data_IF_503037221927
#
_entry.id   IF_503037221927
#
_cell.length_a   1.000
_cell.length_b   1.000
_cell.length_c   1.000
_cell.angle_alpha   90.00
_cell.angle_beta   90.00
_cell.angle_gamma   90.00
#
_symmetry.space_group_name_H-M   'P 1'
#
loop_
_entity.id
_entity.type
_entity.pdbx_description
1 polymer ?
#
# COMPACT_ATOMS: atom_id res chain seq x y z
N UNK A 1 -3.83 25.39 20.91
CA UNK A 1 -3.69 25.70 19.70
C UNK A 1 -2.92 24.95 19.36
N UNK A 2 -3.52 23.72 17.64
CA UNK A 2 -2.45 22.83 17.59
C UNK A 2 -1.40 23.21 16.18
N UNK A 3 -1.01 22.70 15.41
CA UNK A 3 0.37 22.82 14.60
C UNK A 3 -0.60 23.40 13.64
N UNK A 4 -1.78 22.69 13.22
CA UNK A 4 -2.69 23.30 11.91
C UNK A 4 -3.56 24.37 12.13
N UNK A 5 -3.59 25.27 13.15
CA UNK A 5 -3.94 26.65 13.34
C UNK A 5 -3.13 27.89 13.08
N UNK A 6 -1.87 27.00 12.63
CA UNK A 6 -0.56 28.11 11.55
C UNK A 6 -0.79 28.52 10.86
N UNK A 7 -0.57 29.75 10.28
CA UNK A 7 -0.35 30.25 9.15
C UNK A 7 0.47 29.65 7.71
N UNK A 8 -0.05 29.41 6.58
CA UNK A 8 1.05 28.79 5.84
C UNK A 8 2.65 28.73 5.58
N UNK A 9 3.00 30.15 5.74
CA UNK A 9 4.00 30.59 5.38
C UNK A 9 4.57 30.28 7.06
N UNK A 10 4.16 30.11 8.32
CA UNK A 10 4.39 29.37 9.62
C UNK A 10 5.00 27.80 9.33
N UNK A 11 4.19 27.25 8.70
CA UNK A 11 3.99 26.35 8.77
C UNK A 11 5.37 25.45 7.31
N UNK A 12 5.12 26.57 6.05
CA UNK A 12 6.17 26.22 5.21
C UNK A 12 7.78 26.41 6.22
N UNK A 13 7.81 27.42 6.50
CA UNK A 13 9.39 27.54 7.45
C UNK A 13 9.57 26.27 8.33
N UNK A 14 8.28 25.97 9.25
CA UNK A 14 8.45 24.76 9.85
C UNK A 14 8.90 23.85 9.44
N UNK A 15 8.45 23.22 8.40
CA UNK A 15 8.30 21.84 7.12
C UNK A 15 9.94 22.08 6.55
N UNK A 16 10.74 23.22 6.03
CA UNK A 16 11.88 23.52 5.29
C UNK A 16 13.24 23.54 7.02
N UNK A 17 12.93 23.17 7.84
CA UNK A 17 13.61 22.94 9.13
C UNK A 17 14.01 21.48 8.99
N UNK A 18 12.76 20.73 8.57
CA UNK A 18 12.59 19.07 8.46
C UNK A 18 13.56 19.10 7.32
N UNK A 19 14.10 17.69 7.28
CA UNK A 19 14.86 17.12 6.65
C UNK A 19 13.32 16.56 5.73
N UNK A 20 13.85 16.02 4.32
CA UNK A 20 12.50 15.49 3.32
C UNK A 20 12.20 14.33 3.62
N UNK A 21 12.30 13.26 4.72
CA UNK A 21 12.42 12.29 5.14
C UNK A 21 10.81 12.56 5.84
N UNK A 22 11.40 13.76 7.12
CA UNK A 22 10.21 14.16 8.51
C UNK A 22 9.09 14.94 7.72
N UNK A 23 9.60 15.51 6.34
CA UNK A 23 8.54 16.02 5.66
C UNK A 23 7.80 15.35 5.19
N UNK A 24 7.65 14.00 4.59
CA UNK A 24 6.89 13.10 4.20
C UNK A 24 5.90 12.32 5.23
N UNK A 25 6.78 12.34 6.43
CA UNK A 25 6.24 11.95 7.90
C UNK A 25 4.94 12.69 8.22
N UNK A 26 5.58 13.84 8.32
CA UNK A 26 4.67 14.99 8.27
C UNK A 26 3.35 15.16 7.61
N UNK A 27 3.47 14.39 5.95
CA UNK A 27 2.50 14.39 5.65
C UNK A 27 1.55 13.86 5.86
N UNK A 28 1.30 12.46 6.93
CA UNK A 28 0.41 11.44 7.13
C UNK A 28 -0.02 11.72 8.19
N UNK A 29 0.04 13.25 8.87
CA UNK A 29 -0.59 13.21 10.47
C UNK A 29 -1.72 13.60 9.99
N UNK A 30 -1.76 15.08 8.87
CA UNK A 30 -3.86 15.51 8.38
C UNK A 30 -3.53 16.01 7.02
N UNK A 31 -4.96 16.23 6.82
CA UNK A 31 -5.19 16.70 5.47
C UNK A 31 -4.34 18.17 5.22
N UNK A 32 -4.18 18.73 6.43
CA UNK A 32 -3.48 20.41 6.04
C UNK A 32 -1.67 20.64 5.82
N UNK A 33 -1.20 19.16 6.74
CA UNK A 33 -0.05 19.15 6.70
C UNK A 33 0.53 18.54 4.96
N UNK A 34 -0.59 17.32 4.73
CA UNK A 34 0.15 16.81 3.51
C UNK A 34 -0.19 17.71 2.31
N UNK A 35 -1.11 18.52 2.52
CA UNK A 35 -1.03 19.96 1.48
C UNK A 35 0.33 20.85 1.45
N UNK A 36 0.45 21.22 3.16
CA UNK A 36 1.59 22.14 2.73
C UNK A 36 3.39 21.19 2.52
N UNK A 37 3.44 20.32 2.79
CA UNK A 37 4.09 19.15 2.32
C UNK A 37 4.11 18.95 0.96
N UNK A 38 3.02 19.48 0.19
CA UNK A 38 3.32 18.89 -1.13
C UNK A 38 3.26 20.42 -1.78
N UNK A 39 3.98 21.54 -1.81
CA UNK A 39 4.41 22.26 -1.95
C UNK A 39 5.63 22.26 -2.61
N UNK A 40 5.77 22.83 -3.89
CA UNK A 40 7.32 22.21 -4.97
C UNK A 40 8.28 23.33 -4.31
N UNK A 41 7.84 24.48 -4.13
CA UNK A 41 8.83 25.41 -3.17
C UNK A 41 9.45 24.97 -2.22
N UNK A 42 9.11 23.97 -1.46
CA UNK A 42 9.54 23.28 -0.40
C UNK A 42 10.66 22.11 -0.37
N UNK A 43 10.38 21.81 -1.82
CA UNK A 43 11.16 20.53 -2.63
C UNK A 43 12.01 21.23 -3.07
N UNK A 44 11.52 21.82 -3.61
CA UNK A 44 13.20 22.87 -4.11
C UNK A 44 13.91 23.45 -3.44
N UNK A 45 13.88 23.80 -2.03
CA UNK A 45 14.84 24.26 -1.36
C UNK A 45 15.77 22.66 -0.78
N UNK A 46 14.78 22.02 -0.60
CA UNK A 46 15.70 20.59 -0.46
C UNK A 46 16.87 20.13 -1.18
N UNK A 47 16.17 20.19 -2.46
CA UNK A 47 16.88 19.59 -3.90
C UNK A 47 18.19 21.18 -3.75
N UNK A 48 17.74 22.14 -3.86
CA UNK A 48 18.90 22.92 -3.99
C UNK A 48 20.28 22.84 -3.06
N UNK A 49 19.80 22.26 -1.80
CA UNK A 49 20.53 22.55 -0.63
C UNK A 49 21.72 20.83 -0.25
N UNK A 50 20.85 19.45 -0.79
CA UNK A 50 21.19 18.71 -0.46
C UNK A 50 21.78 18.18 -2.14
N UNK A 51 21.32 18.73 -3.32
CA UNK A 51 21.37 18.01 -4.10
C UNK A 51 22.21 19.37 -6.04
N UNK A 52 22.06 20.65 -4.95
CA UNK A 52 22.41 21.96 -5.80
C UNK A 52 21.33 21.71 -6.93
N UNK A 53 20.61 21.25 -7.56
CA UNK A 53 19.77 21.40 -8.42
C UNK A 53 18.47 22.50 -8.25
N UNK A 54 18.60 23.54 -9.23
CA UNK A 54 17.85 24.41 -9.49
C UNK A 54 16.46 24.75 -10.14
N UNK A 55 16.44 23.79 -11.12
CA UNK A 55 15.15 22.70 -11.62
C UNK A 55 14.87 21.18 -11.40
N UNK A 56 13.36 20.76 -11.74
CA UNK A 56 13.68 19.20 -11.19
C UNK A 56 13.72 19.11 -12.71
N UNK A 57 15.09 18.31 -12.51
CA UNK A 57 15.91 17.58 -13.41
C UNK A 57 16.79 16.15 -12.40
N UNK A 58 16.28 15.57 -13.64
CA UNK A 58 16.70 13.62 -13.13
C UNK A 58 18.23 13.53 -12.88
N UNK A 59 18.57 12.61 -12.65
CA UNK A 59 20.10 12.24 -12.47
C UNK A 59 21.01 12.34 -14.05
N UNK A 60 20.11 12.53 -15.06
CA UNK A 60 20.91 12.41 -16.29
C UNK A 60 20.65 13.86 -17.31
N UNK A 61 19.63 14.91 -15.80
CA UNK A 61 19.69 16.22 -16.59
C UNK A 61 18.12 16.26 -17.14
N UNK A 62 17.64 15.16 -17.45
CA UNK A 62 16.36 15.20 -18.14
C UNK A 62 15.37 15.95 -17.39
N UNK A 63 14.14 16.63 -17.85
CA UNK A 63 12.99 17.55 -16.84
C UNK A 63 12.28 16.18 -15.76
N UNK A 64 12.16 16.62 -14.71
CA UNK A 64 10.97 15.40 -13.99
C UNK A 64 10.09 16.56 -13.69
N UNK A 65 8.83 15.79 -13.53
CA UNK A 65 7.61 16.30 -13.10
C UNK A 65 7.54 17.41 -11.83
N UNK A 66 8.53 16.88 -10.88
CA UNK A 66 8.43 17.82 -9.83
C UNK A 66 9.46 17.84 -9.01
N UNK A 67 10.50 18.83 -7.81
CA UNK A 67 10.92 18.37 -7.20
C UNK A 67 10.94 17.60 -6.25
N UNK A 68 10.17 17.62 -5.85
CA UNK A 68 9.76 16.27 -4.68
C UNK A 68 10.05 14.85 -5.30
N UNK A 69 9.87 14.38 -6.54
CA UNK A 69 9.73 13.02 -6.63
C UNK A 69 11.43 12.91 -6.95
N UNK A 70 12.49 14.28 -7.57
CA UNK A 70 13.69 13.97 -7.75
C UNK A 70 14.55 13.36 -6.20
N UNK A 71 14.15 14.06 -5.19
CA UNK A 71 14.51 14.12 -3.33
C UNK A 71 14.46 12.27 -3.27
N UNK A 72 13.42 12.35 -3.75
CA UNK A 72 12.73 10.68 -3.28
C UNK A 72 13.73 9.80 -4.16
N UNK A 73 13.64 9.87 -5.02
CA UNK A 73 14.53 8.85 -6.49
C UNK A 73 15.64 9.30 -5.91
N UNK A 74 16.64 10.08 -5.78
CA UNK A 74 17.43 10.28 -5.53
C UNK A 74 18.03 9.76 -4.02
N UNK A 75 17.61 9.67 -3.09
CA UNK A 75 17.47 9.51 -1.82
C UNK A 75 17.37 8.06 -1.85
N UNK A 76 16.71 7.22 -2.44
CA UNK A 76 16.49 5.91 -3.15
C UNK A 76 17.46 5.12 -3.66
N UNK A 77 17.69 5.55 -4.69
CA UNK A 77 18.66 5.25 -5.90
C UNK A 77 20.27 5.45 -5.40
N UNK A 78 20.56 6.07 -4.33
CA UNK A 78 22.05 6.22 -3.70
C UNK A 78 21.73 5.21 -3.11
N UNK A 79 20.96 4.89 -1.84
CA UNK A 79 20.95 3.79 -0.93
C UNK A 79 20.97 2.40 -2.11
N UNK A 80 20.12 2.12 -2.93
CA UNK A 80 19.93 1.11 -3.72
C UNK A 80 21.37 0.63 -4.71
N UNK A 81 22.06 1.48 -4.63
CA UNK A 81 23.13 0.89 -5.71
C UNK A 81 23.16 1.36 -7.19
N UNK A 82 21.92 1.76 -7.46
CA UNK A 82 21.16 1.59 -8.87
C UNK A 82 22.55 2.82 -9.63
N UNK A 83 22.67 2.45 -10.73
CA UNK A 83 23.50 2.90 -11.47
C UNK A 83 22.80 4.19 -11.88
N UNK A 84 23.61 5.61 -12.00
CA UNK A 84 23.89 6.61 -13.02
C UNK A 84 22.68 6.72 -14.42
N UNK A 85 22.86 4.95 -14.85
CA UNK A 85 22.62 5.38 -16.11
C UNK A 85 20.89 4.49 -16.30
N UNK A 86 20.43 4.40 -14.82
CA UNK A 86 18.93 3.53 -14.62
C UNK A 86 18.14 3.88 -15.10
N UNK A 87 16.91 4.33 -16.07
CA UNK A 87 15.97 5.26 -15.85
C UNK A 87 14.97 4.68 -15.23
N UNK A 88 14.70 4.74 -14.00
CA UNK A 88 14.03 3.78 -12.83
C UNK A 88 13.90 5.46 -11.75
N UNK A 89 12.26 5.50 -12.13
CA UNK A 89 11.97 6.77 -11.11
C UNK A 89 11.20 6.28 -9.66
N UNK A 90 11.46 6.48 -8.61
CA UNK A 90 9.88 6.53 -7.85
C UNK A 90 8.78 6.90 -7.55
N UNK A 91 8.03 6.36 -7.65
CA UNK A 91 6.63 6.73 -8.20
C UNK A 91 5.12 6.53 -7.22
N UNK A 92 5.87 6.02 -6.18
CA UNK A 92 5.15 5.95 -4.90
C UNK A 92 5.96 4.93 -3.73
N UNK A 93 6.00 5.44 -2.50
CA UNK A 93 6.11 5.10 -1.08
C UNK A 93 5.64 4.99 0.00
N UNK A 94 5.60 3.72 1.11
CA UNK A 94 5.02 4.28 2.04
C UNK A 94 5.76 4.16 3.52
N UNK A 95 5.54 5.23 4.35
CA UNK A 95 6.20 5.52 5.14
C UNK A 95 5.42 4.38 6.56
N UNK A 96 6.02 3.50 6.86
CA UNK A 96 6.08 2.58 7.35
C UNK A 96 7.37 1.56 8.25
N UNK A 97 7.33 0.77 9.13
CA UNK A 97 8.56 0.27 9.71
C UNK A 97 9.45 -0.61 8.63
N UNK A 98 8.39 -0.98 7.38
CA UNK A 98 8.69 -1.68 5.98
C UNK A 98 8.64 -0.58 5.29
N UNK A 99 9.50 -0.09 4.39
CA UNK A 99 9.66 0.51 2.99
C UNK A 99 8.79 0.23 1.59
N UNK A 100 7.51 -0.17 1.43
CA UNK A 100 6.99 -0.06 0.24
C UNK A 100 7.03 0.94 -1.29
N UNK A 101 8.36 0.50 -2.15
CA UNK A 101 8.34 1.42 -2.79
C UNK A 101 8.16 0.50 -4.31
N UNK A 102 7.13 1.72 -5.17
CA UNK A 102 7.06 1.21 -6.56
C UNK A 102 8.27 2.52 -7.46
N UNK A 103 8.56 1.57 -8.83
CA UNK A 103 9.57 1.67 -9.67
C UNK A 103 8.84 2.05 -10.87
N UNK A 104 8.84 3.16 -11.79
CA UNK A 104 8.73 3.11 -12.99
C UNK A 104 10.02 3.11 -13.74
N UNK A 105 10.19 1.74 -14.69
CA UNK A 105 10.86 1.92 -15.34
C UNK A 105 10.87 2.77 -16.83
N UNK A 106 10.93 4.19 -16.89
CA UNK A 106 11.33 5.05 -18.18
C UNK A 106 11.65 4.34 -19.87
N UNK A 107 12.31 3.36 -19.44
CA UNK A 107 12.76 2.56 -20.78
C UNK A 107 11.74 1.35 -21.60
N UNK A 108 11.08 1.18 -20.74
CA UNK A 108 9.96 -0.15 -21.15
C UNK A 108 8.75 -0.11 -20.59
N UNK A 109 8.48 1.22 -19.69
CA UNK A 109 6.87 1.44 -19.11
C UNK A 109 6.57 0.67 -18.30
N UNK A 110 7.21 -0.52 -17.75
CA UNK A 110 7.52 -1.37 -16.46
C UNK A 110 6.94 -0.48 -15.39
N UNK A 111 6.23 -0.95 -14.12
CA UNK A 111 6.12 -0.42 -12.85
C UNK A 111 6.18 -1.88 -11.99
N UNK A 112 7.38 -1.47 -11.00
CA UNK A 112 7.83 -2.69 -10.46
C UNK A 112 7.56 -2.23 -8.33
N UNK A 113 7.62 -3.12 -7.90
CA UNK A 113 7.45 -3.13 -6.52
C UNK A 113 8.76 -3.62 -5.88
N UNK A 114 8.89 -3.05 -4.74
CA UNK A 114 10.42 -3.47 -4.23
C UNK A 114 10.15 -4.71 -3.45
N UNK A 115 11.01 -6.01 -3.27
CA UNK A 115 10.96 -6.65 -2.64
C UNK A 115 11.58 -6.56 -0.99
N UNK A 116 11.41 -7.57 -0.33
CA UNK A 116 12.31 -7.02 1.24
C UNK A 116 14.11 -7.56 0.50
N UNK A 117 14.26 -8.37 -0.42
CA UNK A 117 15.78 -7.89 -0.93
C UNK A 117 16.47 -7.25 -1.90
N UNK A 118 15.35 -6.07 -1.79
CA UNK A 118 15.83 -4.81 -2.76
C UNK A 118 16.72 -3.81 -2.10
N UNK A 119 17.10 -3.53 -0.88
CA UNK A 119 18.54 -3.29 -0.24
C UNK A 119 19.59 -3.77 -0.81
N UNK A 120 19.46 -5.06 -0.55
CA UNK A 120 20.95 -5.90 -0.95
C UNK A 120 21.57 -6.28 -2.37
N UNK A 121 19.75 -6.48 -2.98
CA UNK A 121 20.61 -6.94 -4.32
C UNK A 121 19.32 -6.60 -5.28
N UNK A 122 18.71 -5.60 -5.16
CA UNK A 122 17.61 -4.27 -5.70
C UNK A 122 16.35 -5.58 -6.64
N UNK A 123 16.46 -6.61 -5.54
CA UNK A 123 14.79 -7.50 -5.95
C UNK A 123 13.86 -7.07 -6.50
N UNK A 124 13.24 -6.81 -7.59
CA UNK A 124 11.55 -6.22 -7.38
C UNK A 124 10.58 -7.63 -8.39
N UNK A 125 9.55 -6.88 -7.89
CA UNK A 125 8.39 -8.08 -8.82
C UNK A 125 7.57 -6.78 -9.84
N UNK A 126 7.21 -7.42 -11.16
CA UNK A 126 6.33 -7.10 -11.66
C UNK A 126 5.05 -6.21 -11.23
N UNK A 127 4.20 -5.47 -11.47
CA UNK A 127 3.29 -4.83 -10.88
C UNK A 127 2.14 -5.24 -12.04
N UNK A 128 2.72 -5.02 -13.37
CA UNK A 128 1.09 -5.39 -14.32
C UNK A 128 2.42 -6.64 -15.33
N UNK A 129 1.23 -7.37 -16.22
CA UNK A 129 2.17 -8.24 -16.95
C UNK A 129 2.05 -7.48 -18.14
N UNK A 130 3.70 -8.47 -18.13
CA UNK A 130 4.27 -6.98 -19.79
C UNK A 130 3.39 -7.47 -21.07
N UNK A 131 2.66 -8.14 -21.26
CA UNK A 131 2.18 -8.23 -22.42
C UNK A 131 0.56 -7.34 -22.14
N UNK A 132 0.50 -6.75 -21.53
CA UNK A 132 -0.63 -5.73 -21.50
C UNK A 132 0.11 -4.15 -21.64
N UNK A 133 1.07 -3.96 -21.58
CA UNK A 133 2.11 -2.84 -22.00
C UNK A 133 2.21 -2.32 -23.40
N UNK A 134 1.66 -0.81 -23.41
CA UNK A 134 1.90 -0.69 -25.30
C UNK A 134 2.77 0.77 -24.94
N UNK A 135 4.36 0.34 -24.29
CA UNK A 135 4.80 1.23 -24.50
C UNK A 135 6.10 1.56 -26.01
N UNK A 136 6.37 2.63 -26.15
CA UNK A 136 7.20 2.71 -27.11
C UNK A 136 7.85 1.69 -28.31
N UNK A 137 7.15 2.30 -29.31
CA UNK A 137 7.52 1.60 -30.60
C UNK A 137 6.24 1.37 -31.78
N UNK A 138 5.36 1.34 -31.57
CA UNK A 138 4.07 1.37 -32.68
C UNK A 138 3.59 2.35 -33.18
N UNK A 139 4.58 3.03 -34.32
CA UNK A 139 4.75 4.09 -34.98
C UNK A 139 3.05 5.00 -35.48
N UNK A 140 2.01 4.08 -34.71
CA UNK A 140 0.36 4.22 -35.58
C UNK A 140 -0.32 4.14 -34.18
N UNK A 141 -0.33 3.91 -33.23
CA UNK A 141 -1.36 3.95 -32.01
C UNK A 141 -1.43 5.70 -31.27
N UNK A 142 -2.57 5.80 -31.06
CA UNK A 142 -3.67 7.01 -29.91
C UNK A 142 -3.43 6.40 -28.66
N UNK A 143 -2.90 5.08 -28.83
CA UNK A 143 -3.22 4.49 -27.05
C UNK A 143 -1.78 3.63 -26.71
N UNK A 144 -1.17 4.97 -26.38
CA UNK A 144 0.24 4.67 -24.95
C UNK A 144 -0.38 4.38 -23.98
N UNK A 145 -0.06 3.30 -23.65
CA UNK A 145 -0.24 2.41 -22.13
C UNK A 145 0.64 2.12 -21.34
N UNK A 146 1.05 2.63 -20.74
CA UNK A 146 2.86 2.17 -19.55
C UNK A 146 1.75 1.58 -18.13
N UNK A 147 2.50 0.76 -17.67
CA UNK A 147 2.01 0.17 -16.11
C UNK A 147 1.61 0.74 -15.09
N UNK A 148 2.11 1.94 -15.26
CA UNK A 148 1.47 2.54 -14.01
C UNK A 148 -0.04 3.51 -13.86
N UNK A 149 -0.25 3.36 -15.60
CA UNK A 149 -1.59 4.01 -15.61
C UNK A 149 -2.41 2.94 -15.69
N UNK A 150 -2.06 1.33 -16.13
CA UNK A 150 -2.72 0.45 -16.27
C UNK A 150 -3.01 -0.09 -14.61
N UNK A 151 -2.17 -0.15 -13.73
CA UNK A 151 -2.49 -0.10 -12.43
C UNK A 151 -3.07 0.66 -11.86
N UNK A 152 -2.71 1.92 -12.04
CA UNK A 152 -3.97 2.96 -11.41
C UNK A 152 -5.25 2.82 -12.09
N UNK A 153 -5.68 2.45 -13.26
CA UNK A 153 -7.46 1.90 -13.92
C UNK A 153 -7.53 0.66 -12.61
N UNK A 154 -6.69 0.05 -13.12
CA UNK A 154 -7.26 -1.37 -12.23
C UNK A 154 -7.33 -0.89 -11.25
N UNK A 155 -6.83 0.21 -9.80
CA UNK A 155 -7.25 0.41 -8.61
C UNK A 155 -8.50 1.11 -8.60
N UNK A 156 -8.70 2.10 -9.35
CA UNK A 156 -10.01 2.86 -9.63
C UNK A 156 -11.00 2.16 -10.25
N UNK A 157 -11.07 0.88 -10.62
CA UNK A 157 -12.25 0.12 -11.20
C UNK A 157 -12.30 -1.07 -10.05
N UNK A 158 -11.52 -1.14 -9.35
CA UNK A 158 -11.51 -2.40 -7.97
C UNK A 158 -12.54 -1.54 -7.34
N UNK A 159 -12.12 -0.05 -6.99
CA UNK A 159 -13.13 0.78 -5.84
C UNK A 159 -14.13 0.89 -6.10
N UNK A 160 -14.39 1.12 -7.76
CA UNK A 160 -15.66 1.46 -8.48
C UNK A 160 -17.07 0.45 -8.05
N UNK A 161 -16.50 -1.01 -8.76
CA UNK A 161 -16.86 -2.28 -8.85
C UNK A 161 -17.34 -2.90 -6.94
N UNK A 162 -16.78 -1.72 -6.03
CA UNK A 162 -16.68 -2.41 -4.57
C UNK A 162 -15.86 -3.30 -4.49
N UNK A 163 -14.67 -3.59 -4.79
CA UNK A 163 -14.20 -4.64 -4.67
C UNK A 163 -13.30 -4.56 -3.55
N UNK A 164 -12.87 -3.51 -3.21
CA UNK A 164 -12.55 -2.69 -2.18
C UNK A 164 -12.74 -1.59 -2.13
N UNK A 165 -12.97 -1.15 -1.04
CA UNK A 165 -13.39 0.24 -0.43
C UNK A 165 -13.17 1.50 0.17
N UNK A 166 -13.83 2.47 0.48
CA UNK A 166 -13.11 3.44 1.06
C UNK A 166 -13.96 2.82 2.74
N UNK A 167 -13.01 3.42 3.45
CA UNK A 167 -13.83 3.31 5.11
C UNK A 167 -13.30 4.48 6.09
N UNK A 168 -14.48 5.52 6.78
CA UNK A 168 -13.89 6.10 7.49
C UNK A 168 -13.60 6.01 8.46
N UNK A 169 -11.96 6.47 8.80
CA UNK A 169 -11.66 5.99 10.61
C UNK A 169 -11.51 7.99 10.55
N UNK A 170 -11.09 7.40 12.30
CA UNK A 170 -11.25 8.65 13.10
C UNK A 170 -9.91 9.83 12.31
N UNK A 171 -8.87 9.77 11.36
CA UNK A 171 -8.18 10.21 10.89
C UNK A 171 -8.76 10.64 9.58
N UNK A 172 -10.04 10.01 9.52
CA UNK A 172 -10.24 10.70 8.05
C UNK A 172 -10.12 9.63 6.81
N UNK A 173 -10.83 9.63 5.31
CA UNK A 173 -11.11 8.09 4.86
C UNK A 173 -10.16 7.72 4.53
N UNK A 174 -9.85 6.68 4.56
CA UNK A 174 -8.86 5.51 4.34
C UNK A 174 -9.27 4.38 2.81
N UNK A 175 -8.85 3.50 2.15
CA UNK A 175 -9.00 2.86 1.06
C UNK A 175 -8.73 1.78 1.96
N UNK A 176 -9.20 0.03 2.21
CA UNK A 176 -8.79 -0.69 2.71
C UNK A 176 -8.41 -1.77 1.24
N UNK A 177 -7.10 -2.26 1.63
CA UNK A 177 -7.11 -2.95 -0.01
C UNK A 177 -7.84 -4.34 0.20
N UNK A 178 -8.16 -4.52 1.23
CA UNK A 178 -8.55 -5.99 1.05
C UNK A 178 -9.72 -6.43 0.60
N UNK A 179 -9.94 -7.34 -0.34
CA UNK A 179 -11.25 -7.51 -1.00
C UNK A 179 -12.85 -7.69 -0.39
N UNK A 180 -13.28 -7.39 -0.81
CA UNK A 180 -15.00 -7.80 -0.23
C UNK A 180 -15.96 -8.37 -0.96
N UNK A 181 -15.81 -8.76 -1.68
CA UNK A 181 -16.73 -9.61 -2.49
C UNK A 181 -16.26 -10.79 -3.30
N UNK A 182 -16.62 -12.28 -3.64
CA UNK A 182 -16.53 -13.03 -4.31
C UNK A 182 -15.87 -12.77 -5.37
N UNK A 183 -14.93 -13.81 -6.02
CA UNK A 183 -14.36 -14.72 -5.66
C UNK A 183 -13.22 -14.56 -4.63
N UNK A 184 -13.07 -13.32 -4.13
CA UNK A 184 -11.79 -12.95 -3.60
C UNK A 184 -11.63 -12.71 -2.20
N UNK A 185 -12.89 -12.33 -2.02
CA UNK A 185 -13.48 -12.92 -0.67
C UNK A 185 -14.23 -13.80 -0.49
N UNK A 186 -14.05 -14.86 0.55
CA UNK A 186 -14.86 -15.85 1.29
C UNK A 186 -15.77 -15.80 2.01
N UNK A 187 -17.19 -16.01 2.19
CA UNK A 187 -17.87 -16.00 3.16
C UNK A 187 -18.50 -17.22 4.11
N UNK A 188 -18.38 -17.40 5.43
CA UNK A 188 -19.09 -18.71 5.53
C UNK A 188 -20.17 -18.44 6.46
N UNK A 189 -21.24 -19.25 6.71
CA UNK A 189 -22.21 -18.79 8.27
C UNK A 189 -22.51 -20.39 9.14
N UNK A 190 -22.12 -20.19 10.05
CA UNK A 190 -22.54 -21.06 10.77
C UNK A 190 -23.09 -20.98 12.40
N UNK A 191 -24.23 -21.34 12.99
CA UNK A 191 -24.93 -20.62 13.52
C UNK A 191 -25.31 -19.61 13.85
N UNK A 192 -25.55 -18.76 12.94
CA UNK A 192 -25.95 -17.16 13.04
C UNK A 192 -24.44 -16.46 13.10
N UNK A 193 -23.57 -17.01 12.79
CA UNK A 193 -22.09 -16.39 13.06
C UNK A 193 -21.51 -16.07 11.66
N UNK A 194 -21.52 -15.32 10.87
CA UNK A 194 -21.05 -15.33 9.04
C UNK A 194 -19.52 -14.51 9.69
N UNK A 195 -18.92 -15.79 8.92
CA UNK A 195 -17.04 -14.64 8.44
C UNK A 195 -16.64 -14.52 7.29
N UNK A 196 -16.31 -13.57 7.31
CA UNK A 196 -15.78 -13.10 5.97
C UNK A 196 -14.18 -13.06 5.87
N UNK A 197 -13.50 -13.52 4.66
CA UNK A 197 -11.99 -13.87 4.93
C UNK A 197 -11.93 -13.45 3.33
N UNK A 198 -10.49 -12.86 3.55
CA UNK A 198 -9.96 -12.05 1.90
C UNK A 198 -8.68 -11.63 2.39
N UNK A 199 -7.62 -11.76 1.74
CA UNK A 199 -6.08 -11.89 1.67
C UNK A 199 -5.44 -10.66 0.91
N UNK A 200 -4.69 -10.19 0.80
CA UNK A 200 -4.00 -9.45 0.13
C UNK A 200 -1.95 -10.18 0.07
N UNK A 201 -1.53 -10.28 -1.14
CA UNK A 201 0.23 -10.14 -1.36
C UNK A 201 0.76 -9.03 -0.76
N UNK A 202 1.38 -9.35 0.20
CA UNK A 202 2.56 -7.86 0.54
C UNK A 202 3.71 -8.88 -0.05
N UNK A 203 4.36 -7.37 -1.42
CA UNK A 203 5.61 -7.73 -2.35
C UNK A 203 7.18 -7.53 -1.09
N UNK A 204 6.53 -6.34 -0.40
CA UNK A 204 7.86 -5.59 0.48
C UNK A 204 8.36 -6.69 1.48
N UNK A 205 7.70 -7.63 1.66
CA UNK A 205 8.40 -8.60 2.91
C UNK A 205 8.60 -10.42 2.18
N UNK A 206 8.20 -9.66 0.58
CA UNK A 206 8.66 -11.42 0.07
C UNK A 206 9.66 -11.52 0.04
N UNK A 207 10.30 -13.01 0.36
CA UNK A 207 11.86 -12.82 -0.35
C UNK A 207 12.03 -14.26 -1.52
N UNK A 208 11.90 -13.86 -2.58
CA UNK A 208 12.02 -15.09 -3.53
C UNK A 208 13.20 -16.11 -3.43
N UNK A 209 13.90 -15.63 -3.09
CA UNK A 209 15.21 -16.79 -3.05
C UNK A 209 15.39 -17.61 -1.57
N UNK A 210 14.11 -17.25 -0.39
CA UNK A 210 14.15 -18.22 0.65
C UNK A 210 12.97 -19.12 0.12
N UNK A 211 13.62 -20.55 0.25
CA UNK A 211 12.93 -21.99 -0.26
C UNK A 211 11.72 -21.80 0.08
N UNK A 212 11.80 -22.00 1.77
CA UNK A 212 10.33 -21.79 2.80
C UNK A 212 9.27 -21.04 2.56
N UNK A 213 9.80 -19.98 3.15
CA UNK A 213 8.97 -18.92 3.45
C UNK A 213 9.30 -17.83 2.18
N UNK A 214 8.89 -18.05 0.59
CA UNK A 214 8.81 -17.06 -0.40
C UNK A 214 8.03 -15.77 0.05
N UNK A 215 7.00 -15.91 0.07
CA UNK A 215 5.61 -15.01 -0.30
C UNK A 215 5.19 -15.07 1.22
N UNK A 216 4.45 -13.46 0.97
CA UNK A 216 3.85 -13.29 2.51
C UNK A 216 2.47 -12.99 2.03
N UNK A 217 1.64 -12.97 2.94
CA UNK A 217 0.07 -12.38 2.62
C UNK A 217 -0.64 -12.08 3.90
N UNK A 218 -1.09 -10.88 3.86
CA UNK A 218 -1.52 -10.20 4.78
C UNK A 218 -3.16 -10.82 4.56
N UNK A 219 -4.48 -10.78 5.77
CA UNK A 219 -5.19 -11.36 5.50
C UNK A 219 -6.11 -10.48 6.63
N UNK A 220 -7.57 -10.64 6.30
CA UNK A 220 -8.34 -9.95 7.04
C UNK A 220 -9.71 -10.83 7.29
N UNK A 221 -9.97 -11.19 8.57
CA UNK A 221 -10.83 -11.87 9.06
C UNK A 221 -12.43 -10.78 9.70
N UNK A 222 -13.12 -10.82 9.19
CA UNK A 222 -14.20 -10.27 9.58
C UNK A 222 -15.68 -11.06 9.93
N UNK A 223 -15.83 -11.15 11.51
CA UNK A 223 -16.87 -11.89 12.23
C UNK A 223 -17.88 -10.64 12.35
N UNK A 224 -19.06 -11.08 12.04
CA UNK A 224 -20.35 -10.40 12.17
C UNK A 224 -21.64 -11.39 12.86
N UNK A 225 -22.74 -11.07 13.55
CA UNK A 225 -23.68 -11.76 14.20
C UNK A 225 -24.87 -11.64 13.25
N UNK A 226 -25.56 -12.53 12.54
CA UNK A 226 -26.78 -12.08 11.89
C UNK A 226 -27.49 -11.38 12.62
N UNK A 227 -28.85 -10.89 11.83
CA UNK A 227 -29.44 -10.42 12.73
C UNK A 227 -30.67 -10.85 13.46
N UNK A 228 -30.67 -12.37 12.72
CA UNK A 228 -31.28 -13.49 13.86
C UNK A 228 -30.76 -13.89 15.26
N UNK A 229 -29.31 -13.62 15.38
CA UNK A 229 -28.41 -13.79 16.75
C UNK A 229 -28.01 -15.06 16.23
N UNK A 230 -27.09 -15.83 17.45
CA UNK A 230 -27.01 -17.38 17.33
C UNK A 230 -28.12 -18.32 17.74
N UNK A 231 -27.54 -19.66 17.00
CA UNK A 231 -28.92 -20.48 17.41
C UNK A 231 -27.91 -21.67 17.67
N UNK A 232 -28.23 -21.87 18.90
CA UNK A 232 -27.50 -23.14 19.73
C UNK A 232 -28.72 -24.12 20.33
N UNK A 233 -28.55 -25.42 20.03
CA UNK A 233 -29.31 -26.49 20.45
C UNK A 233 -30.83 -25.65 20.40
N UNK A 234 -31.72 -25.58 19.76
CA UNK A 234 -32.90 -24.60 18.75
C UNK A 234 -32.69 -23.13 19.99
N UNK A 235 -32.13 -22.40 20.48
CA UNK A 235 -32.43 -21.69 21.15
C UNK A 235 -31.42 -20.47 20.89
N UNK A 236 -31.83 -18.98 20.74
CA UNK A 236 -31.27 -18.20 20.35
C UNK A 236 -30.61 -16.87 21.23
N UNK A 237 -29.60 -16.64 20.80
CA UNK A 237 -28.51 -15.79 21.88
C UNK A 237 -28.53 -14.28 20.62
N UNK A 238 -28.50 -13.11 21.25
CA UNK A 238 -28.43 -11.93 21.07
C UNK A 238 -27.05 -11.56 20.60
N UNK A 239 -25.91 -12.31 21.03
CA UNK A 239 -25.02 -12.23 21.23
C UNK A 239 -23.72 -13.71 21.42
N UNK A 240 -22.61 -13.38 21.07
CA UNK A 240 -21.49 -14.92 21.46
C UNK A 240 -20.11 -14.11 21.48
N UNK A 241 -19.38 -14.82 21.56
CA UNK A 241 -17.93 -14.21 22.14
C UNK A 241 -17.04 -15.48 21.57
N UNK A 242 -15.95 -14.64 20.84
CA UNK A 242 -14.59 -15.87 20.47
C UNK A 242 -14.07 -15.55 21.53
N UNK A 243 -13.77 -17.21 21.98
CA UNK A 243 -13.00 -17.77 22.62
C UNK A 243 -12.15 -18.57 22.06
N UNK A 244 -11.58 -19.43 21.30
CA UNK A 244 -10.17 -19.88 20.46
C UNK A 244 -10.32 -19.95 19.25
N UNK A 245 -9.34 -20.22 18.31
CA UNK A 245 -9.70 -19.96 16.81
C UNK A 245 -8.24 -21.29 16.53
N UNK A 246 -8.68 -21.69 15.47
CA UNK A 246 -7.85 -23.08 14.84
C UNK A 246 -7.95 -22.60 13.03
N UNK A 247 -6.09 -22.49 13.08
CA UNK A 247 -5.91 -22.44 11.19
C UNK A 247 -5.63 -23.31 10.76
N UNK A 248 -5.40 -23.61 9.30
CA UNK A 248 -4.90 -24.23 8.69
C UNK A 248 -4.34 -23.96 7.92
N UNK A 249 -3.25 -23.99 7.48
CA UNK A 249 -2.37 -23.25 6.73
C UNK A 249 -1.99 -23.93 5.01
N UNK A 250 -2.73 -24.20 4.44
CA UNK A 250 -2.45 -24.81 3.08
C UNK A 250 -1.49 -24.69 1.95
N UNK A 251 -0.59 -24.77 1.09
CA UNK A 251 0.18 -24.28 -0.05
C UNK A 251 0.43 -25.92 -0.80
N UNK A 252 0.14 -25.64 -2.07
CA UNK A 252 -0.55 -26.50 -3.28
C UNK A 252 -1.24 -27.84 -2.83
N UNK A 253 -1.87 -27.75 -2.17
CA UNK A 253 -2.99 -28.69 -1.43
C UNK A 253 -2.33 -29.49 -0.61
N UNK A 254 -0.83 -29.21 0.42
CA UNK A 254 -0.18 -29.18 1.75
C UNK A 254 -0.31 -28.43 2.60
N UNK A 255 -0.56 -29.09 3.62
CA UNK A 255 -0.83 -28.86 4.73
C UNK A 255 1.14 -28.43 5.39
N UNK A 256 1.05 -26.98 5.29
CA UNK A 256 2.44 -26.28 5.98
C UNK A 256 2.27 -25.84 7.33
N UNK A 257 1.19 -25.22 7.83
CA UNK A 257 1.43 -25.14 8.96
C UNK A 257 -0.01 -25.18 9.39
N UNK A 258 -0.13 -25.43 11.16
CA UNK A 258 -1.67 -25.48 12.03
C UNK A 258 -1.40 -24.72 13.60
N UNK A 259 -2.48 -23.66 13.00
CA UNK A 259 -1.72 -22.68 14.42
C UNK A 259 -2.99 -22.73 15.37
N UNK A 260 -2.59 -23.12 16.66
CA UNK A 260 -4.14 -22.94 17.39
C UNK A 260 -3.56 -21.99 18.38
N UNK A 261 -4.92 -21.13 19.23
CA UNK A 261 -4.31 -20.43 20.07
C UNK A 261 -5.62 -19.70 20.87
N UNK A 262 -5.70 -19.18 22.26
CA UNK A 262 -7.00 -18.57 22.36
C UNK A 262 -7.04 -16.93 21.64
N UNK A 263 -8.33 -16.78 21.07
CA UNK A 263 -8.90 -15.15 21.38
C UNK A 263 -8.37 -14.94 19.41
N UNK A 264 -8.57 -13.65 19.21
CA UNK A 264 -7.37 -13.25 17.70
C UNK A 264 -6.68 -11.74 18.58
N UNK A 265 -5.16 -12.03 17.79
CA UNK A 265 -4.49 -11.32 18.25
C UNK A 265 -4.00 -10.37 19.86
N UNK A 266 -4.55 -11.34 20.55
CA UNK A 266 -4.50 -11.19 22.04
C UNK A 266 -5.60 -10.79 22.60
N UNK A 267 -6.90 -10.49 21.67
CA UNK A 267 -8.49 -9.73 22.38
C UNK A 267 -9.39 -11.13 22.13
N UNK A 268 -10.38 -10.85 23.12
CA UNK A 268 -11.24 -11.59 22.82
C UNK A 268 -12.90 -11.13 22.20
N UNK A 269 -12.57 -10.87 20.94
CA UNK A 269 -13.55 -9.92 20.42
C UNK A 269 -15.39 -10.75 20.46
N UNK A 270 -15.98 -9.65 20.44
CA UNK A 270 -17.73 -10.05 20.21
C UNK A 270 -17.94 -9.45 19.00
N UNK A 271 -18.89 -10.13 18.06
CA UNK A 271 -19.19 -10.11 16.77
C UNK A 271 -20.02 -9.30 16.84
N UNK A 272 -19.90 -8.22 16.14
CA UNK A 272 -21.27 -6.76 15.82
C UNK A 272 -22.14 -7.52 15.17
N UNK A 273 -23.70 -6.77 15.62
CA UNK A 273 -24.44 -7.65 14.52
C UNK A 273 -24.31 -6.58 13.23
N UNK A 274 -24.69 -6.92 12.37
CA UNK A 274 -24.63 -6.38 10.96
C UNK A 274 -26.31 -5.23 11.34
N UNK A 275 -25.97 -4.39 11.45
CA UNK A 275 -27.13 -2.90 11.38
C UNK A 275 -27.56 -3.49 9.95
N UNK A 276 -29.12 -3.19 10.01
CA UNK A 276 -29.92 -3.18 8.70
C UNK A 276 -29.72 -2.42 7.85
#
# INVERSE_FOLDING_TARGET
MGLEGLGDLALHIILSKLGPEDTVRASCVSRRLRLSTSEDSLWAQFCFQDLHLSSPQDHQGNPAPSFKVIVETRAVIRHLGFSSRSKYIVVAASSTSSEKLFFLNCNNGQLYVGTRNLPTDGEMIQCVPNQLIRYVHDLHGDQQQDAMLLWLEEHGRRLEDGIIKVREEEIGRIISLFPEIPPLCSTAVTNGVQVRASAVFVPEYTNLQNEAEKYLFAYSIRMSLLPEGCIINGMTFSSCQLHWRHWIICANEAVISDVHGEAVIGQVGRPERQSI
#
